data_IF_322583244974
#
_entry.id   IF_322583244974
#
_cell.length_a   1.000
_cell.length_b   1.000
_cell.length_c   1.000
_cell.angle_alpha   90.00
_cell.angle_beta   90.00
_cell.angle_gamma   90.00
#
_symmetry.space_group_name_H-M   'P 1'
#
loop_
_entity.id
_entity.type
_entity.pdbx_description
1 polymer ?
#
# COMPACT_ATOMS: atom_id res chain seq x y z
N UNK A 1 -15.32 -21.85 10.99
CA UNK A 1 -14.53 -22.02 10.26
C UNK A 1 -13.10 -21.26 9.96
N UNK A 2 -11.93 -21.74 10.70
CA UNK A 2 -10.62 -20.73 10.55
C UNK A 2 -10.20 -20.26 9.50
N UNK A 3 -10.27 -18.85 9.21
CA UNK A 3 -9.82 -18.49 7.81
C UNK A 3 -8.20 -18.66 7.57
N UNK A 4 -8.08 -19.55 6.51
CA UNK A 4 -6.93 -19.45 6.28
C UNK A 4 -6.38 -19.15 5.16
N UNK A 5 -7.69 -19.02 4.58
CA UNK A 5 -7.28 -18.23 2.95
C UNK A 5 -7.82 -16.69 3.06
N UNK A 6 -7.10 -15.94 2.76
CA UNK A 6 -6.96 -14.75 2.49
C UNK A 6 -8.19 -13.92 1.92
N UNK A 7 -8.70 -14.76 1.02
CA UNK A 7 -10.08 -14.38 0.28
C UNK A 7 -11.15 -13.84 1.68
N UNK A 8 -11.47 -14.97 1.86
CA UNK A 8 -12.79 -15.26 3.15
C UNK A 8 -12.68 -13.99 4.78
N UNK A 9 -11.48 -13.09 4.70
CA UNK A 9 -10.70 -12.09 5.38
C UNK A 9 -12.33 -11.13 5.18
N UNK A 10 -12.87 -10.27 6.05
CA UNK A 10 -14.22 -9.86 5.71
C UNK A 10 -14.02 -8.60 6.71
N UNK A 11 -13.43 -8.80 7.86
CA UNK A 11 -13.20 -7.88 8.96
C UNK A 11 -12.39 -8.46 10.34
N UNK A 12 -11.83 -7.42 11.36
CA UNK A 12 -11.16 -8.21 11.76
C UNK A 12 -11.28 -9.16 12.90
N UNK A 13 -12.58 -9.09 13.30
CA UNK A 13 -12.76 -10.60 13.90
C UNK A 13 -12.09 -11.90 13.00
N UNK A 14 -12.30 -11.71 11.76
CA UNK A 14 -11.67 -13.10 11.00
C UNK A 14 -10.15 -13.08 11.23
N UNK A 15 -9.32 -12.30 12.05
CA UNK A 15 -8.00 -12.68 12.41
C UNK A 15 -7.73 -12.63 13.57
N UNK A 16 -8.36 -13.75 14.58
CA UNK A 16 -8.81 -14.17 15.71
C UNK A 16 -8.62 -15.40 15.60
N UNK A 17 -7.26 -15.93 16.19
CA UNK A 17 -6.72 -17.68 16.60
C UNK A 17 -7.44 -17.90 17.40
N UNK A 18 -7.74 -19.93 17.47
CA UNK A 18 -7.66 -20.25 18.43
C UNK A 18 -6.75 -20.83 19.17
N UNK A 19 -5.74 -20.50 18.90
CA UNK A 19 -4.29 -20.66 20.35
C UNK A 19 -3.69 -21.54 19.89
N UNK A 20 -2.60 -22.29 20.20
CA UNK A 20 -2.25 -23.67 20.04
C UNK A 20 -2.92 -24.58 21.54
N UNK A 21 -2.59 -25.89 20.94
CA UNK A 21 -3.15 -26.28 22.46
C UNK A 21 -2.36 -26.50 24.19
N UNK A 22 -3.50 -27.02 24.69
CA UNK A 22 -2.61 -27.12 26.34
C UNK A 22 -1.25 -27.98 26.09
N UNK A 23 0.14 -27.60 26.29
CA UNK A 23 1.32 -28.12 26.38
C UNK A 23 1.79 -28.05 24.93
N UNK A 24 1.51 -27.58 24.34
CA UNK A 24 2.31 -27.49 22.98
C UNK A 24 2.84 -25.91 22.95
N UNK A 25 4.00 -25.16 22.67
CA UNK A 25 4.65 -24.06 22.22
C UNK A 25 4.03 -23.37 21.06
N UNK A 26 3.08 -22.63 20.82
CA UNK A 26 2.46 -21.78 20.10
C UNK A 26 3.58 -21.54 18.97
N UNK A 27 3.07 -21.50 17.61
CA UNK A 27 3.51 -20.97 15.91
C UNK A 27 3.27 -19.63 16.14
N UNK A 28 4.25 -19.01 15.70
CA UNK A 28 3.83 -17.22 15.13
C UNK A 28 2.48 -17.44 14.76
N UNK A 29 2.05 -18.15 13.79
CA UNK A 29 0.64 -18.17 13.08
C UNK A 29 -0.46 -18.41 14.15
N UNK A 30 -0.27 -18.87 14.57
CA UNK A 30 -1.39 -19.43 16.35
C UNK A 30 -1.35 -18.54 17.15
N UNK A 31 -0.43 -17.53 17.25
CA UNK A 31 -0.27 -16.16 18.15
C UNK A 31 -0.63 -15.02 17.87
N UNK A 32 -0.45 -14.82 16.34
CA UNK A 32 -0.42 -13.84 15.51
C UNK A 32 -2.01 -13.28 15.58
N UNK A 33 -2.59 -11.75 16.06
CA UNK A 33 -3.96 -11.40 15.65
C UNK A 33 -3.90 -10.25 14.96
N UNK A 34 -5.25 -9.90 14.53
CA UNK A 34 -5.16 -8.67 13.84
C UNK A 34 -4.23 -8.37 12.77
N UNK A 35 -3.33 -7.25 12.62
CA UNK A 35 -2.73 -6.74 11.66
C UNK A 35 -1.17 -8.05 10.93
N UNK A 36 -0.68 -8.36 12.35
CA UNK A 36 -0.01 -9.15 12.35
C UNK A 36 -0.01 -10.76 11.94
N UNK A 37 -1.32 -11.00 11.85
CA UNK A 37 -1.81 -12.01 11.36
C UNK A 37 -2.03 -12.21 10.43
N UNK A 38 -3.17 -10.90 9.42
CA UNK A 38 -3.26 -10.39 7.73
C UNK A 38 -1.73 -10.62 7.36
N UNK A 39 -0.73 -10.08 7.68
CA UNK A 39 0.70 -9.80 7.35
C UNK A 39 1.54 -11.02 7.11
N UNK A 40 1.18 -11.93 8.05
CA UNK A 40 1.81 -13.64 8.12
C UNK A 40 0.84 -14.25 7.05
N UNK A 41 -0.55 -14.25 6.88
CA UNK A 41 -1.09 -15.52 5.85
C UNK A 41 -0.82 -14.41 4.74
N UNK A 42 -0.48 -12.99 4.88
CA UNK A 42 -0.75 -12.66 3.04
C UNK A 42 0.63 -13.28 2.34
N UNK A 43 1.68 -13.02 2.99
CA UNK A 43 2.94 -13.58 2.51
C UNK A 43 3.27 -14.78 2.55
N UNK A 44 2.33 -15.77 3.46
CA UNK A 44 2.52 -17.06 2.81
C UNK A 44 1.46 -17.15 1.50
N UNK A 45 0.48 -16.80 1.16
CA UNK A 45 0.00 -17.01 -0.19
C UNK A 45 1.07 -15.92 -1.08
N UNK A 46 1.84 -15.26 -0.63
CA UNK A 46 2.79 -14.43 -1.54
C UNK A 46 2.28 -12.83 -2.06
N UNK A 47 1.53 -12.90 -1.20
CA UNK A 47 1.00 -10.93 -1.58
C UNK A 47 1.59 -9.97 -0.48
N UNK A 48 2.40 -8.98 -0.87
CA UNK A 48 2.55 -7.95 -0.14
C UNK A 48 0.89 -6.96 0.10
N UNK A 49 0.40 -7.10 1.44
CA UNK A 49 -0.61 -6.41 1.49
C UNK A 49 -0.58 -4.76 1.72
N UNK A 50 0.84 -4.34 2.07
CA UNK A 50 1.43 -3.10 2.77
C UNK A 50 1.96 -2.09 1.68
N UNK A 51 2.06 -3.20 0.31
CA UNK A 51 3.32 -2.60 -0.65
C UNK A 51 4.68 -1.33 -0.48
N UNK A 52 5.15 -2.54 0.11
CA UNK A 52 6.59 -1.37 0.71
C UNK A 52 7.82 -1.43 -0.51
N UNK A 53 6.65 -1.59 -1.35
CA UNK A 53 8.10 -1.56 -2.71
C UNK A 53 7.98 0.37 -3.41
N UNK A 54 9.39 0.65 -3.44
CA UNK A 54 9.38 1.73 -4.50
C UNK A 54 8.32 1.79 -5.62
N UNK A 55 7.82 3.13 -5.95
CA UNK A 55 7.10 2.98 -7.20
C UNK A 55 8.43 2.91 -8.24
N UNK A 56 7.67 2.00 -8.89
CA UNK A 56 8.28 1.17 -10.38
C UNK A 56 8.48 2.50 -11.10
N UNK A 57 9.81 3.61 -11.63
CA UNK A 57 9.47 4.21 -12.65
C UNK A 57 10.54 4.04 -13.82
N UNK A 58 10.16 3.34 -14.84
CA UNK A 58 10.56 2.86 -15.76
C UNK A 58 10.98 3.62 -16.85
N UNK A 59 10.39 4.99 -16.84
CA UNK A 59 10.58 5.80 -18.02
C UNK A 59 10.09 7.79 -17.49
N UNK A 60 10.41 8.29 -17.74
CA UNK A 60 10.35 9.95 -17.42
C UNK A 60 8.64 10.02 -17.54
N UNK A 61 8.05 10.35 -16.46
CA UNK A 61 6.42 10.97 -16.78
C UNK A 61 5.96 12.05 -17.79
N UNK A 62 5.26 11.64 -18.72
CA UNK A 62 4.48 12.81 -19.63
C UNK A 62 3.80 13.86 -19.21
N UNK A 63 2.85 14.45 -19.76
CA UNK A 63 1.94 15.06 -19.66
C UNK A 63 0.91 14.12 -20.30
N UNK A 64 1.38 13.07 -21.44
CA UNK A 64 0.40 12.70 -21.93
C UNK A 64 0.42 11.13 -21.67
N UNK A 65 1.60 10.77 -20.43
CA UNK A 65 1.44 9.66 -19.98
C UNK A 65 2.59 10.15 -18.71
N UNK A 66 1.47 9.60 -18.22
CA UNK A 66 2.00 10.05 -16.62
C UNK A 66 1.96 8.73 -15.58
N UNK A 67 3.59 9.05 -14.46
CA UNK A 67 3.33 8.04 -13.94
C UNK A 67 2.24 7.43 -13.01
N UNK A 68 1.69 6.69 -13.30
CA UNK A 68 0.68 6.58 -12.22
C UNK A 68 0.80 6.02 -10.81
N UNK A 69 0.03 6.90 -9.79
CA UNK A 69 0.53 6.67 -8.13
C UNK A 69 -0.91 6.47 -7.63
N UNK A 70 -0.51 4.63 -7.11
CA UNK A 70 -1.77 4.13 -6.26
C UNK A 70 -2.23 4.80 -5.00
N UNK A 71 -3.11 5.59 -4.69
CA UNK A 71 -3.93 5.82 -3.88
C UNK A 71 -4.63 5.32 -2.88
N UNK A 72 -5.26 5.20 -1.44
CA UNK A 72 -6.20 4.32 -1.21
C UNK A 72 -7.08 5.96 -0.39
N UNK A 73 -6.24 7.08 -0.28
CA UNK A 73 -6.47 8.62 -0.10
C UNK A 73 -6.45 9.41 -1.55
N UNK A 74 -7.43 10.44 -0.94
CA UNK A 74 -6.98 11.66 -2.21
C UNK A 74 -6.03 12.57 -2.72
N UNK A 75 -5.15 12.09 -1.86
CA UNK A 75 -3.84 12.54 -2.54
C UNK A 75 -2.27 11.20 -1.59
N UNK A 76 -1.23 11.51 -2.26
CA UNK A 76 -0.22 10.84 -1.86
C UNK A 76 1.54 11.65 -2.32
N UNK A 77 2.22 11.15 -1.08
CA UNK A 77 3.84 11.97 -1.30
C UNK A 77 4.21 10.73 -2.55
N UNK A 78 5.14 11.47 -2.98
CA UNK A 78 6.24 10.79 -3.96
C UNK A 78 7.46 11.66 -3.53
N UNK A 79 8.74 10.84 -3.44
CA UNK A 79 9.39 11.41 -3.67
C UNK A 79 10.65 11.13 -4.63
N UNK A 80 10.94 12.31 -5.80
CA UNK A 80 11.01 12.01 -6.78
C UNK A 80 13.03 12.27 -6.47
N UNK A 81 13.76 11.24 -7.54
CA UNK A 81 15.09 11.05 -7.17
C UNK A 81 15.74 11.39 -8.76
N UNK A 82 14.23 11.16 -9.60
CA UNK A 82 14.72 11.69 -11.45
C UNK A 82 15.13 10.01 -11.94
N UNK A 83 15.54 9.96 -12.54
CA UNK A 83 16.02 8.69 -13.86
C UNK A 83 17.08 8.68 -13.31
N UNK A 84 17.36 7.18 -12.82
CA UNK A 84 18.58 6.44 -12.18
C UNK A 84 18.92 7.71 -11.18
N UNK A 85 18.35 8.56 -10.01
CA UNK A 85 18.83 9.20 -9.20
C UNK A 85 19.74 10.28 -9.72
N UNK A 86 19.15 10.81 -10.82
CA UNK A 86 19.75 12.10 -11.68
C UNK A 86 19.83 13.43 -10.57
N UNK A 87 18.71 13.36 -9.57
CA UNK A 87 19.17 14.42 -8.88
C UNK A 87 18.64 14.01 -7.24
N UNK A 88 18.83 15.06 -6.18
CA UNK A 88 18.28 15.00 -5.08
C UNK A 88 17.20 14.70 -4.67
N UNK A 89 16.45 13.91 -3.57
CA UNK A 89 15.07 13.69 -3.26
C UNK A 89 14.30 15.12 -3.26
N UNK A 90 13.27 15.28 -4.11
CA UNK A 90 12.54 15.69 -4.03
C UNK A 90 10.54 15.65 -4.31
N UNK A 91 10.15 16.12 -2.75
CA UNK A 91 9.07 15.77 -2.45
C UNK A 91 7.82 15.82 -3.28
N UNK A 92 6.70 15.93 -3.65
CA UNK A 92 5.98 16.19 -4.69
C UNK A 92 4.55 15.45 -3.93
N UNK A 93 3.29 16.35 -3.86
CA UNK A 93 1.86 16.27 -3.39
C UNK A 93 1.30 15.99 -4.77
N UNK A 94 0.74 14.38 -4.79
CA UNK A 94 0.06 14.23 -6.13
C UNK A 94 -1.36 14.28 -5.28
N UNK A 95 -2.23 14.81 -5.96
CA UNK A 95 -3.36 14.78 -6.02
C UNK A 95 -4.19 14.24 -6.94
N UNK A 96 -5.98 13.22 -6.63
CA UNK A 96 -6.74 12.93 -7.20
C UNK A 96 -7.01 13.60 -8.29
N UNK A 97 -7.51 15.52 -8.54
CA UNK A 97 -8.25 15.88 -9.63
C UNK A 97 -6.76 16.65 -10.07
N UNK A 98 -5.29 16.73 -10.28
CA UNK A 98 -4.39 17.65 -10.51
C UNK A 98 -3.27 16.87 -10.81
N UNK A 99 -2.61 16.78 -12.14
CA UNK A 99 -1.09 16.22 -12.11
C UNK A 99 -0.32 17.08 -11.64
N UNK A 100 0.51 16.49 -11.07
CA UNK A 100 1.66 16.89 -10.20
C UNK A 100 3.04 16.79 -11.06
N UNK A 101 4.29 17.52 -10.72
CA UNK A 101 5.29 17.93 -12.17
C UNK A 101 6.02 17.78 -11.15
N UNK A 102 7.36 17.27 -11.18
CA UNK A 102 8.83 17.20 -10.24
C UNK A 102 9.40 18.31 -11.34
N UNK A 103 9.58 19.59 -9.92
CA UNK A 103 10.36 20.97 -10.56
C UNK A 103 11.57 20.53 -11.20
N UNK A 104 12.50 19.73 -11.07
CA UNK A 104 13.65 19.07 -11.41
C UNK A 104 13.84 18.25 -12.34
N UNK A 105 13.48 17.38 -12.76
CA UNK A 105 13.46 16.37 -13.60
C UNK A 105 12.17 16.59 -14.81
N UNK A 106 11.64 17.57 -14.23
CA UNK A 106 9.82 17.36 -14.99
C UNK A 106 9.08 16.61 -15.00
N UNK A 107 9.43 15.35 -14.58
CA UNK A 107 8.25 14.10 -14.60
C UNK A 107 7.20 14.51 -14.02
N UNK A 108 5.85 14.05 -14.84
CA UNK A 108 4.26 14.23 -14.30
C UNK A 108 3.86 12.59 -13.30
N UNK A 109 3.36 13.74 -12.59
CA UNK A 109 2.39 12.26 -11.65
C UNK A 109 1.28 12.67 -11.96
N UNK A 110 0.37 11.49 -11.65
CA UNK A 110 -1.08 11.29 -11.31
C UNK A 110 -1.63 10.58 -10.75
N UNK A 111 -2.40 10.78 -9.63
CA UNK A 111 -2.86 9.95 -8.82
C UNK A 111 -3.96 8.70 -9.24
N UNK A 112 -3.93 7.62 -9.25
CA UNK A 112 -4.77 6.45 -9.29
C UNK A 112 -5.86 5.74 -7.82
N UNK A 113 -6.58 6.94 -8.14
CA UNK A 113 -7.58 6.81 -6.32
C UNK A 113 -7.93 5.15 -6.52
N UNK A 114 -7.56 3.73 -5.35
CA UNK A 114 -7.99 2.91 -5.64
C UNK A 114 -8.91 2.70 -3.91
N UNK A 115 -9.10 3.80 -3.43
CA UNK A 115 -9.95 3.72 -2.18
C UNK A 115 -11.55 3.87 -2.11
N UNK A 116 -11.94 3.59 -0.79
CA UNK A 116 -13.45 4.15 -1.09
C UNK A 116 -14.02 5.30 -0.89
N UNK A 117 -14.51 5.97 -2.04
CA UNK A 117 -14.90 7.26 -1.79
C UNK A 117 -15.76 7.37 -0.24
N UNK A 118 -16.46 7.03 -0.01
CA UNK A 118 -17.34 6.85 1.26
C UNK A 118 -16.68 6.97 2.79
N UNK A 119 -14.95 6.44 2.75
CA UNK A 119 -14.71 6.17 3.72
C UNK A 119 -13.90 7.78 4.32
N UNK A 120 -13.87 9.09 3.63
CA UNK A 120 -13.39 10.17 3.80
C UNK A 120 -14.29 11.20 5.05
N UNK A 121 -15.25 10.72 5.60
CA UNK A 121 -16.26 11.31 6.23
C UNK A 121 -15.60 11.54 7.73
N UNK A 122 -14.54 11.01 8.04
CA UNK A 122 -14.07 11.11 9.60
C UNK A 122 -13.25 11.74 9.99
N UNK A 123 -12.66 12.52 8.82
CA UNK A 123 -11.23 13.76 9.33
C UNK A 123 -11.17 14.90 9.37
N UNK A 124 -12.79 15.20 10.15
CA UNK A 124 -12.22 16.79 10.71
C UNK A 124 -12.35 16.56 12.52
#
# INVERSE_FOLDING_TARGET
>A
MLTTDLTEIKSSDDLITEGAPPGAIPTDLEQATGLERLEILSKMAGVDVFDMQPIKITKLGTVKEPVMVDSLDTFRYVGCTGEHESHETLWVTVEKDKTSRCPECGSVYKLNFIGDEHAHDGHH
#
